data_IF_804190430429
#
_entry.id   IF_804190430429
#
_cell.length_a   1.000
_cell.length_b   1.000
_cell.length_c   1.000
_cell.angle_alpha   90.00
_cell.angle_beta   90.00
_cell.angle_gamma   90.00
#
_symmetry.space_group_name_H-M   'P 1'
#
loop_
_entity.id
_entity.type
_entity.pdbx_description
1 polymer ?
#
# COMPACT_ATOMS: atom_id res chain seq x y z
N UNK A 1 -21.50 -16.47 -1.55
CA UNK A 1 -20.42 -15.97 -2.03
C UNK A 1 -20.11 -14.66 -1.15
N UNK A 2 -19.38 -14.19 -0.40
CA UNK A 2 -18.83 -13.56 0.09
C UNK A 2 -18.01 -12.16 -1.27
N UNK A 3 -18.46 -10.92 -1.75
CA UNK A 3 -17.80 -9.83 -2.27
C UNK A 3 -16.67 -9.42 -1.67
N UNK A 4 -15.57 -9.56 -2.76
CA UNK A 4 -14.00 -8.66 -2.44
C UNK A 4 -14.17 -7.59 -1.03
N UNK A 5 -15.24 -6.77 -1.39
CA UNK A 5 -15.44 -5.37 -0.16
C UNK A 5 -15.77 -6.27 0.94
N UNK A 6 -16.72 -7.63 0.76
CA UNK A 6 -17.20 -7.91 2.44
C UNK A 6 -15.78 -8.37 2.79
N UNK A 7 -14.91 -9.11 1.88
CA UNK A 7 -13.78 -9.82 2.86
C UNK A 7 -12.97 -8.44 3.07
N UNK A 8 -12.83 -7.30 2.65
CA UNK A 8 -11.91 -6.47 3.08
C UNK A 8 -12.85 -6.00 3.83
N UNK A 9 -13.79 -6.08 4.51
CA UNK A 9 -14.64 -5.26 6.16
C UNK A 9 -14.83 -6.70 6.78
N UNK A 10 -14.79 -7.59 6.57
CA UNK A 10 -14.26 -8.73 7.54
C UNK A 10 -12.06 -8.72 8.02
N UNK A 11 -11.57 -8.46 7.17
CA UNK A 11 -10.36 -8.37 7.74
C UNK A 11 -10.29 -7.35 8.17
N UNK A 12 -10.37 -5.97 8.22
CA UNK A 12 -10.37 -4.89 9.20
C UNK A 12 -10.67 -4.81 10.26
N UNK A 13 -12.10 -5.31 10.26
CA UNK A 13 -12.24 -5.75 11.96
C UNK A 13 -11.96 -6.65 12.38
N UNK A 14 -11.12 -7.89 11.72
CA UNK A 14 -10.77 -9.02 12.81
C UNK A 14 -9.48 -8.22 13.54
N UNK A 15 -8.93 -7.36 12.22
CA UNK A 15 -7.58 -6.34 12.80
C UNK A 15 -7.62 -5.56 13.97
N UNK A 16 -9.01 -4.93 13.54
CA UNK A 16 -9.30 -3.66 14.68
C UNK A 16 -9.15 -4.97 15.93
N UNK A 17 -10.03 -5.88 16.06
CA UNK A 17 -10.37 -7.18 17.00
C UNK A 17 -9.24 -6.63 17.92
N UNK A 18 -8.23 -7.50 17.19
CA UNK A 18 -7.11 -8.06 17.58
C UNK A 18 -5.82 -6.70 17.82
N UNK A 19 -6.06 -5.82 17.66
CA UNK A 19 -5.77 -4.06 17.71
C UNK A 19 -6.10 -3.89 18.72
N UNK A 20 -7.53 -3.93 19.42
CA UNK A 20 -7.98 -3.41 20.78
C UNK A 20 -7.82 -4.00 21.98
N UNK A 21 -7.53 -5.47 21.73
CA UNK A 21 -7.09 -6.64 23.22
C UNK A 21 -5.75 -6.27 23.46
N UNK A 22 -4.82 -5.18 22.50
CA UNK A 22 -3.84 -4.22 23.22
C UNK A 22 -4.28 -3.56 23.94
N UNK A 23 -3.54 -3.32 25.41
CA UNK A 23 -3.85 -2.57 26.52
C UNK A 23 -3.13 -1.08 26.02
N UNK A 24 -3.78 -0.21 26.72
CA UNK A 24 -3.41 0.96 26.67
C UNK A 24 -1.68 1.04 26.74
N UNK A 25 -1.01 1.21 25.45
CA UNK A 25 0.15 1.23 25.15
C UNK A 25 1.12 2.13 26.27
N UNK A 26 2.37 2.05 26.06
CA UNK A 26 3.49 2.80 26.90
C UNK A 26 3.08 4.61 26.81
N UNK A 27 3.68 5.23 27.49
CA UNK A 27 3.63 6.79 27.53
C UNK A 27 4.53 7.03 25.86
N UNK A 28 3.91 7.51 24.74
CA UNK A 28 4.62 8.15 23.36
C UNK A 28 5.27 8.81 23.60
N UNK A 29 7.00 9.02 23.70
CA UNK A 29 7.45 10.18 23.46
C UNK A 29 8.08 10.43 21.80
N UNK A 30 8.41 11.69 21.42
CA UNK A 30 9.20 11.82 20.29
C UNK A 30 9.69 13.33 20.38
N UNK A 31 9.78 13.55 19.25
CA UNK A 31 10.37 15.33 18.91
C UNK A 31 9.27 16.54 19.65
N UNK A 32 9.94 16.89 21.03
CA UNK A 32 8.71 17.90 21.07
C UNK A 32 8.52 19.36 20.36
N UNK A 33 9.55 19.19 19.08
CA UNK A 33 9.26 20.38 18.61
C UNK A 33 7.96 20.61 17.27
N UNK A 34 7.80 19.05 17.08
CA UNK A 34 7.05 18.59 16.08
C UNK A 34 5.46 17.89 16.71
N UNK A 35 5.52 17.81 17.99
CA UNK A 35 4.28 17.49 18.98
C UNK A 35 4.38 18.14 20.36
N UNK A 36 3.67 18.67 19.99
CA UNK A 36 2.78 18.82 21.48
C UNK A 36 2.76 17.85 22.83
N UNK A 37 3.14 18.36 23.82
CA UNK A 37 2.57 17.52 25.20
C UNK A 37 1.43 16.77 24.94
N UNK A 38 0.26 17.59 24.55
CA UNK A 38 -1.25 17.16 24.33
C UNK A 38 -1.50 16.29 23.40
N UNK A 39 -0.41 16.25 22.34
CA UNK A 39 -0.11 15.19 21.07
C UNK A 39 -0.10 14.03 21.42
N UNK A 40 0.78 13.67 22.51
CA UNK A 40 1.61 12.76 22.30
C UNK A 40 1.03 11.86 23.88
N UNK A 41 0.20 12.57 24.29
CA UNK A 41 -0.87 12.40 25.54
C UNK A 41 -1.84 11.55 24.66
N UNK A 42 -2.26 12.37 23.53
CA UNK A 42 -3.64 11.36 22.98
C UNK A 42 -2.75 10.49 22.35
N UNK A 43 -1.67 10.12 21.91
CA UNK A 43 -1.33 9.56 20.73
C UNK A 43 -0.70 8.17 21.86
N UNK A 44 -0.95 8.79 23.47
CA UNK A 44 -0.63 7.40 24.28
C UNK A 44 -1.78 7.08 24.61
N UNK A 45 -2.77 7.61 24.63
CA UNK A 45 -4.03 6.92 24.95
C UNK A 45 -5.08 5.42 23.95
N UNK A 46 -6.17 5.20 24.26
CA UNK A 46 -6.53 4.34 22.86
C UNK A 46 -6.51 4.73 21.89
N UNK A 47 -6.40 4.11 20.58
CA UNK A 47 -6.31 4.25 19.38
C UNK A 47 -8.08 4.90 18.74
N UNK A 48 -8.96 4.69 19.24
CA UNK A 48 -10.29 4.70 19.11
C UNK A 48 -10.43 6.05 19.55
N UNK A 49 -10.05 6.54 20.45
CA UNK A 49 -10.32 8.33 20.53
C UNK A 49 -9.41 9.55 20.09
N UNK A 50 -8.41 8.67 19.44
CA UNK A 50 -7.51 9.26 18.68
C UNK A 50 -8.30 10.21 17.74
N UNK A 51 -7.93 11.69 17.30
CA UNK A 51 -8.54 12.18 16.27
C UNK A 51 -7.73 12.12 14.72
N UNK A 52 -8.39 11.43 13.83
CA UNK A 52 -8.08 11.72 12.87
C UNK A 52 -7.38 12.34 12.26
N UNK A 53 -7.17 13.57 12.23
CA UNK A 53 -5.76 14.61 11.72
C UNK A 53 -4.92 13.92 12.09
N UNK A 54 -4.64 13.77 13.89
CA UNK A 54 -3.54 13.36 14.95
C UNK A 54 -3.07 12.00 13.95
N UNK A 55 -4.10 11.18 14.02
CA UNK A 55 -3.54 10.07 13.37
C UNK A 55 -3.14 10.13 12.12
N UNK A 56 -3.41 10.78 11.21
CA UNK A 56 -3.12 10.94 9.69
C UNK A 56 -1.47 11.78 9.74
N UNK A 57 -1.54 12.75 10.47
CA UNK A 57 0.00 13.31 10.78
C UNK A 57 0.90 12.40 11.43
N UNK A 58 0.61 11.39 11.97
CA UNK A 58 1.57 10.19 12.49
C UNK A 58 1.62 9.24 11.90
N UNK A 59 0.59 9.10 10.73
CA UNK A 59 0.69 7.52 9.86
C UNK A 59 2.26 8.31 9.23
N UNK A 60 2.12 9.53 8.76
CA UNK A 60 3.07 9.39 7.60
C UNK A 60 4.18 10.23 8.01
N UNK A 61 4.85 10.47 9.26
CA UNK A 61 5.73 11.06 9.70
C UNK A 61 7.21 10.39 10.10
N UNK A 62 8.37 10.81 9.96
CA UNK A 62 9.27 9.95 9.76
C UNK A 62 9.57 9.05 11.24
N UNK A 63 10.30 7.98 11.10
CA UNK A 63 9.96 7.14 12.27
C UNK A 63 11.01 7.18 12.87
N UNK A 64 12.38 8.17 12.93
CA UNK A 64 12.97 8.39 13.81
C UNK A 64 12.75 9.75 14.92
N UNK A 65 11.68 10.02 14.64
CA UNK A 65 11.08 11.04 15.57
C UNK A 65 10.08 10.65 16.31
N UNK A 66 10.39 9.14 16.94
CA UNK A 66 9.98 8.66 17.68
C UNK A 66 10.59 7.60 18.71
N UNK A 67 10.38 7.89 20.09
CA UNK A 67 11.42 6.91 21.02
C UNK A 67 11.39 5.62 20.79
N UNK A 68 10.10 4.65 20.54
CA UNK A 68 9.74 3.55 19.84
C UNK A 68 8.85 3.71 18.91
N UNK A 69 9.15 4.13 17.75
CA UNK A 69 8.57 4.14 16.55
C UNK A 69 7.65 2.18 16.17
N UNK A 70 8.31 1.49 16.21
CA UNK A 70 7.22 -0.11 16.16
C UNK A 70 6.60 -0.47 17.10
N UNK A 71 6.46 0.46 18.51
CA UNK A 71 5.34 -0.32 18.98
C UNK A 71 3.92 0.78 18.91
N UNK A 72 4.42 2.36 18.89
CA UNK A 72 3.45 3.49 18.36
C UNK A 72 3.05 3.05 16.77
N UNK A 73 3.52 2.14 15.81
CA UNK A 73 2.94 2.23 14.70
C UNK A 73 1.78 1.09 14.61
N UNK A 74 2.26 -0.45 15.01
CA UNK A 74 2.25 -1.69 15.60
C UNK A 74 0.14 -1.20 16.30
N UNK A 75 0.22 -0.17 16.84
CA UNK A 75 -1.20 0.07 17.96
C UNK A 75 -2.15 0.58 16.79
N UNK A 76 -1.34 1.73 15.95
CA UNK A 76 -1.80 2.79 15.46
C UNK A 76 -2.42 1.82 13.73
N UNK A 77 -1.99 1.01 13.14
CA UNK A 77 -1.93 0.16 12.30
C UNK A 77 -3.37 0.17 12.07
N UNK A 78 -4.29 -0.63 12.71
CA UNK A 78 -5.44 -1.32 12.70
C UNK A 78 -6.29 0.27 12.09
N UNK A 79 -6.43 1.50 12.32
CA UNK A 79 -6.76 2.52 11.67
C UNK A 79 -6.05 3.03 10.68
N UNK A 80 -4.70 3.22 10.95
CA UNK A 80 -3.92 3.52 9.48
C UNK A 80 -4.38 3.05 8.13
N UNK A 81 -4.86 1.62 9.02
CA UNK A 81 -5.23 0.78 7.16
C UNK A 81 -6.18 0.84 6.80
N UNK A 82 -7.80 0.98 8.22
CA UNK A 82 -8.82 1.49 7.67
C UNK A 82 -8.64 2.88 6.26
N UNK A 83 -8.14 3.69 7.29
CA UNK A 83 -8.29 5.00 6.46
C UNK A 83 -7.42 4.82 4.89
N UNK A 84 -6.11 4.20 4.86
CA UNK A 84 -5.64 4.00 3.66
C UNK A 84 -6.63 2.95 2.87
N UNK A 85 -7.22 2.06 3.08
CA UNK A 85 -8.06 1.18 2.07
C UNK A 85 -9.20 2.08 1.50
N UNK A 86 -10.10 3.45 2.32
CA UNK A 86 -11.60 3.89 2.27
C UNK A 86 -10.99 5.13 1.31
N UNK A 87 -9.70 5.27 1.28
CA UNK A 87 -8.85 6.55 0.75
C UNK A 87 -9.36 7.82 1.47
N UNK A 88 -9.37 7.71 2.85
CA UNK A 88 -8.98 9.26 3.92
C UNK A 88 -7.55 8.94 3.88
N UNK A 89 -6.89 8.50 3.71
CA UNK A 89 -5.83 7.99 3.91
C UNK A 89 -5.02 8.27 2.63
N UNK A 90 -4.42 9.34 2.12
CA UNK A 90 -3.81 8.78 0.25
C UNK A 90 -2.30 8.51 0.37
N UNK A 91 -1.66 8.81 1.47
CA UNK A 91 -0.42 8.27 1.23
C UNK A 91 0.13 6.73 1.48
N UNK A 92 -0.13 5.77 0.59
CA UNK A 92 0.39 4.68 0.48
C UNK A 92 1.60 4.06 0.66
N UNK A 93 1.92 5.16 -0.41
CA UNK A 93 3.79 5.03 -0.50
C UNK A 93 4.62 4.70 0.93
N UNK A 94 4.27 5.88 1.57
CA UNK A 94 4.48 6.30 3.02
C UNK A 94 4.25 5.52 3.82
N UNK A 95 2.89 5.09 3.94
CA UNK A 95 2.43 4.11 4.79
C UNK A 95 3.32 2.47 4.83
N UNK A 96 3.35 2.35 3.11
CA UNK A 96 4.30 1.39 2.94
C UNK A 96 5.73 1.15 3.91
N UNK A 97 6.43 2.62 3.69
CA UNK A 97 7.69 2.48 4.12
C UNK A 97 7.79 2.79 5.84
N UNK A 98 6.12 3.08 6.28
CA UNK A 98 6.61 3.06 7.78
C UNK A 98 6.11 1.37 8.47
N UNK A 99 5.21 1.00 7.66
CA UNK A 99 4.96 -0.43 8.17
C UNK A 99 5.98 -1.62 8.10
N UNK A 100 7.23 -1.22 6.92
CA UNK A 100 8.71 -1.60 7.14
C UNK A 100 9.50 -1.18 8.41
N UNK A 101 9.56 -0.01 8.40
CA UNK A 101 10.03 0.51 9.34
C UNK A 101 10.17 0.23 10.86
N UNK A 102 8.12 -0.20 10.59
CA UNK A 102 7.84 -0.66 12.45
C UNK A 102 8.09 -2.39 12.83
N UNK A 103 8.65 -3.14 11.21
CA UNK A 103 8.81 -4.55 11.51
C UNK A 103 7.58 -5.25 11.27
N UNK A 104 6.41 -4.52 10.69
CA UNK A 104 4.96 -5.33 10.69
C UNK A 104 5.04 -6.84 10.87
N UNK A 105 6.01 -7.22 10.00
CA UNK A 105 5.79 -8.78 10.17
C UNK A 105 6.42 -9.88 11.40
N UNK A 106 6.84 -9.06 12.14
CA UNK A 106 7.41 -9.67 13.63
C UNK A 106 5.87 -9.52 14.68
N UNK A 107 4.88 -8.22 14.16
CA UNK A 107 3.51 -8.05 14.65
C UNK A 107 2.93 -9.41 15.29
N UNK A 108 2.34 -9.58 16.39
CA UNK A 108 1.79 -11.00 16.62
C UNK A 108 0.71 -11.19 15.85
N UNK A 109 -0.29 -10.35 15.34
CA UNK A 109 -1.55 -10.27 14.55
C UNK A 109 -0.81 -9.57 12.90
N UNK A 110 0.55 -10.21 12.75
CA UNK A 110 0.49 -9.89 11.11
C UNK A 110 0.40 -11.13 9.52
N UNK A 111 -0.61 -11.70 10.21
CA UNK A 111 -1.24 -12.48 9.15
C UNK A 111 -2.43 -11.96 8.93
N UNK A 112 -3.11 -11.32 10.02
CA UNK A 112 -4.56 -10.21 9.87
C UNK A 112 -3.80 -8.74 8.89
N UNK A 113 -2.53 -8.43 8.74
CA UNK A 113 -1.97 -7.60 8.27
C UNK A 113 -2.11 -7.95 6.52
N UNK A 114 -1.76 -9.14 6.30
CA UNK A 114 -1.57 -9.69 5.14
C UNK A 114 -2.97 -9.90 4.60
N UNK A 115 -3.86 -10.37 5.83
CA UNK A 115 -5.10 -10.83 4.96
C UNK A 115 -5.61 -9.56 4.45
N UNK A 116 -5.89 -7.70 5.27
CA UNK A 116 -5.88 -6.68 4.84
C UNK A 116 -5.76 -6.37 3.36
N UNK A 117 -4.05 -6.32 2.94
CA UNK A 117 -3.40 -5.87 2.34
C UNK A 117 -4.10 -7.03 1.08
N UNK A 118 -4.47 -8.32 1.23
CA UNK A 118 -4.97 -9.29 -0.21
C UNK A 118 -6.03 -8.98 -0.18
N UNK A 119 -7.05 -8.92 0.72
CA UNK A 119 -8.78 -8.26 0.27
C UNK A 119 -8.76 -6.90 -0.21
N UNK A 120 -8.06 -6.49 0.28
CA UNK A 120 -7.67 -4.55 -0.36
C UNK A 120 -7.48 -4.74 -2.05
N UNK A 121 -6.29 -5.53 -2.24
CA UNK A 121 -6.40 -5.56 -3.86
C UNK A 121 -7.46 -5.90 -4.62
N UNK A 122 -7.89 -6.94 -4.00
CA UNK A 122 -9.08 -7.69 -4.34
C UNK A 122 -9.81 -7.00 -4.58
N UNK A 123 -10.53 -6.41 -3.59
CA UNK A 123 -11.79 -5.11 -3.86
C UNK A 123 -11.25 -4.13 -4.95
N UNK A 124 -10.74 -3.76 -4.96
CA UNK A 124 -9.62 -2.46 -6.02
C UNK A 124 -9.81 -3.03 -7.15
N UNK A 125 -9.69 -4.00 -7.39
CA UNK A 125 -9.37 -4.70 -9.23
C UNK A 125 -10.81 -4.84 -9.19
N UNK A 126 -11.73 -5.42 -8.54
CA UNK A 126 -13.52 -5.16 -8.67
C UNK A 126 -13.89 -4.37 -8.88
N UNK A 127 -13.50 -2.86 -8.14
CA UNK A 127 -14.38 -1.82 -7.86
C UNK A 127 -13.90 -1.40 -9.75
N UNK A 128 -15.18 -0.06 -9.99
CA UNK A 128 -14.78 0.64 -11.35
C UNK A 128 -14.03 1.89 -11.08
N UNK A 129 -14.54 2.56 -9.83
CA UNK A 129 -13.95 3.85 -9.48
C UNK A 129 -13.56 3.32 -7.57
N UNK A 130 -12.36 2.79 -7.66
CA UNK A 130 -11.75 2.48 -6.23
C UNK A 130 -11.18 3.90 -5.47
N UNK A 131 -11.59 4.01 -4.24
CA UNK A 131 -11.52 5.55 -3.81
C UNK A 131 -9.22 5.76 -3.45
N UNK A 132 -9.05 4.51 -3.92
CA UNK A 132 -7.17 4.33 -4.37
C UNK A 132 -6.78 3.98 -5.45
N UNK A 133 -6.09 4.93 -6.70
CA UNK A 133 -5.81 4.13 -7.88
C UNK A 133 -4.94 2.79 -7.66
N UNK A 134 -5.28 2.20 -8.69
CA UNK A 134 -4.90 0.61 -9.18
C UNK A 134 -3.33 0.62 -8.36
N UNK A 135 -2.70 1.69 -9.98
CA UNK A 135 -1.68 1.83 -9.44
C UNK A 135 -0.59 1.79 -8.07
N UNK A 136 -1.34 3.11 -7.33
CA UNK A 136 -0.95 3.39 -5.85
C UNK A 136 -1.09 2.08 -4.97
N UNK A 137 -2.06 1.68 -5.41
CA UNK A 137 -2.41 -0.27 -4.18
C UNK A 137 -1.33 -0.69 -4.68
N UNK A 138 -0.91 -0.81 -5.69
CA UNK A 138 -0.23 -2.08 -6.34
C UNK A 138 1.27 -1.87 -5.90
N UNK A 139 1.60 -0.91 -5.62
CA UNK A 139 2.53 0.11 -5.04
C UNK A 139 3.06 -0.17 -3.61
N UNK A 140 1.47 0.26 -3.28
CA UNK A 140 1.94 -0.09 -1.70
C UNK A 140 1.73 -1.34 -1.26
N UNK A 141 1.03 -2.45 -1.25
CA UNK A 141 0.53 -3.98 -1.26
C UNK A 141 2.68 -4.17 -1.79
N UNK A 142 3.22 -4.07 -2.80
CA UNK A 142 4.11 -4.48 -2.83
C UNK A 142 5.35 -4.35 -1.87
N UNK A 143 5.37 -2.74 -1.95
CA UNK A 143 6.49 -2.22 -1.24
C UNK A 143 6.27 -2.57 0.14
N UNK A 144 5.10 -2.26 0.78
CA UNK A 144 4.81 -3.31 2.27
C UNK A 144 5.02 -4.30 2.70
N UNK A 145 5.45 -5.46 1.11
CA UNK A 145 5.06 -7.16 1.22
C UNK A 145 6.61 -7.40 0.44
N UNK A 146 7.39 -6.45 0.20
CA UNK A 146 8.73 -6.70 -0.60
C UNK A 146 9.03 -7.79 -1.50
N UNK A 147 7.48 -7.89 -2.21
CA UNK A 147 7.30 -8.79 -3.30
C UNK A 147 6.33 -8.46 -4.54
N UNK A 148 6.41 -8.62 -5.41
CA UNK A 148 5.64 -8.20 -6.63
C UNK A 148 4.86 -8.89 -7.10
N UNK A 149 4.84 -10.09 -7.74
CA UNK A 149 4.73 -11.42 -8.25
C UNK A 149 3.07 -12.41 -7.60
N UNK A 150 3.14 -12.01 -6.05
CA UNK A 150 1.70 -12.58 -6.30
C UNK A 150 0.50 -11.73 -6.34
N UNK A 151 0.84 -10.19 -6.26
CA UNK A 151 -0.11 -9.73 -6.86
C UNK A 151 -0.47 -9.54 -7.87
N UNK A 152 0.58 -9.38 -8.87
CA UNK A 152 0.92 -9.31 -10.58
C UNK A 152 -0.65 -10.46 -10.94
N UNK A 153 0.09 -11.89 -10.32
CA UNK A 153 -0.35 -13.00 -10.86
C UNK A 153 -2.48 -13.17 -10.22
N UNK A 154 -2.78 -12.23 -9.23
CA UNK A 154 -4.25 -11.78 -8.67
C UNK A 154 -4.74 -10.85 -9.38
N UNK A 155 -3.70 -10.15 -10.27
CA UNK A 155 -4.11 -8.91 -11.45
C UNK A 155 -4.99 -9.86 -13.36
N UNK A 156 -3.85 -10.65 -12.95
CA UNK A 156 -3.72 -11.73 -14.38
C UNK A 156 -4.97 -12.56 -14.29
N UNK A 157 -5.23 -13.36 -13.13
CA UNK A 157 -6.22 -13.95 -12.96
C UNK A 157 -7.86 -13.13 -12.62
N UNK A 158 -7.25 -11.99 -12.47
CA UNK A 158 -8.37 -11.11 -12.56
C UNK A 158 -8.59 -10.99 -13.83
N UNK A 159 -9.44 -11.37 -14.59
CA UNK A 159 -9.88 -11.18 -16.02
C UNK A 159 -11.18 -10.45 -16.29
N UNK A 160 -11.64 -9.45 -15.81
CA UNK A 160 -12.79 -8.85 -16.14
C UNK A 160 -12.20 -7.47 -16.81
N UNK A 161 -13.59 -6.88 -17.86
CA UNK A 161 -13.76 -5.49 -17.94
C UNK A 161 -13.07 -4.63 -17.24
N UNK A 162 -13.07 -4.47 -15.74
CA UNK A 162 -13.11 -3.39 -14.95
C UNK A 162 -11.41 -3.55 -14.87
N UNK A 163 -11.28 -5.21 -14.31
CA UNK A 163 -9.28 -4.95 -14.15
C UNK A 163 -8.71 -4.92 -15.30
N UNK A 164 -9.32 -5.07 -16.86
CA UNK A 164 -8.14 -5.01 -18.08
C UNK A 164 -8.18 -3.25 -18.57
N UNK A 165 -9.58 -2.44 -17.55
CA UNK A 165 -9.59 -0.87 -18.07
C UNK A 165 -8.27 -0.30 -16.61
N UNK A 166 -8.56 -0.94 -15.23
CA UNK A 166 -7.41 -0.58 -14.48
C UNK A 166 -6.14 -0.77 -15.01
N UNK A 167 -5.70 -1.88 -15.50
CA UNK A 167 -4.52 -2.78 -16.18
C UNK A 167 -4.49 -1.30 -17.44
N UNK A 168 -5.39 -1.14 -18.47
CA UNK A 168 -4.99 -0.14 -19.59
C UNK A 168 -4.09 1.45 -18.55
N UNK A 169 -5.29 1.88 -18.15
CA UNK A 169 -4.75 3.11 -17.20
C UNK A 169 -3.53 2.70 -16.63
N UNK A 170 -3.10 2.08 -15.92
CA UNK A 170 -2.07 1.51 -14.97
C UNK A 170 -1.13 1.56 -16.17
N UNK A 171 -0.88 1.22 -17.10
CA UNK A 171 0.10 1.00 -18.16
C UNK A 171 0.46 2.61 -19.12
N UNK A 172 -1.10 2.89 -18.79
CA UNK A 172 -0.46 4.60 -19.72
C UNK A 172 -0.05 5.42 -18.67
N UNK A 173 -0.42 5.22 -17.02
CA UNK A 173 0.33 6.12 -16.19
C UNK A 173 2.02 5.78 -16.43
N UNK A 174 2.42 4.41 -16.18
CA UNK A 174 3.59 3.79 -16.46
C UNK A 174 4.50 4.45 -17.84
N UNK A 175 4.20 4.58 -18.64
CA UNK A 175 4.41 5.06 -20.25
C UNK A 175 4.59 6.51 -19.94
N UNK A 176 3.72 7.16 -19.84
CA UNK A 176 3.60 9.00 -20.06
C UNK A 176 4.77 9.38 -18.79
N UNK A 177 4.51 9.04 -17.34
CA UNK A 177 5.04 9.56 -16.63
C UNK A 177 6.45 8.67 -15.49
N UNK A 178 6.19 7.61 -16.14
CA UNK A 178 7.08 6.64 -15.03
C UNK A 178 8.49 6.28 -16.40
N UNK A 179 9.67 5.58 -15.82
CA UNK A 179 10.21 4.87 -16.53
C UNK A 179 9.87 3.30 -15.92
N UNK A 180 9.53 2.51 -17.02
CA UNK A 180 8.71 1.26 -16.86
C UNK A 180 10.07 0.25 -16.68
N UNK A 181 11.22 0.50 -16.60
CA UNK A 181 12.03 0.02 -16.83
C UNK A 181 12.71 0.01 -15.19
N UNK A 182 13.29 0.76 -14.84
CA UNK A 182 13.18 1.47 -13.20
C UNK A 182 12.75 1.89 -12.37
N UNK A 183 11.39 1.57 -12.57
CA UNK A 183 9.98 1.69 -11.48
C UNK A 183 10.45 1.22 -9.81
N UNK A 184 10.55 1.85 -9.14
CA UNK A 184 10.75 1.80 -7.89
C UNK A 184 9.11 2.03 -7.04
N UNK A 185 8.92 1.23 -5.74
CA UNK A 185 7.70 1.34 -5.19
C UNK A 185 8.31 1.79 -3.82
N UNK A 186 7.42 2.80 -3.05
CA UNK A 186 7.77 3.05 -2.05
C UNK A 186 8.40 4.67 -1.55
N UNK A 187 8.15 5.05 -0.73
CA UNK A 187 8.67 6.51 -0.51
C UNK A 187 10.07 6.74 -0.79
N UNK A 188 10.85 5.82 -0.45
CA UNK A 188 12.61 5.96 -0.81
C UNK A 188 12.97 5.11 -1.99
N UNK A 189 11.80 4.32 -2.49
CA UNK A 189 12.32 3.40 -3.57
C UNK A 189 12.90 2.51 -2.96
N UNK A 190 12.41 1.73 -1.95
CA UNK A 190 13.09 0.72 -1.13
C UNK A 190 12.69 -0.48 -1.91
N UNK A 191 11.37 -0.69 -3.02
CA UNK A 191 11.22 -1.60 -3.83
C UNK A 191 11.66 -1.52 -5.59
N UNK A 192 12.64 -2.45 -5.87
CA UNK A 192 12.71 -2.14 -7.41
C UNK A 192 11.83 -3.23 -8.62
N UNK A 193 10.77 -2.74 -8.58
CA UNK A 193 9.74 -3.17 -9.51
C UNK A 193 9.82 -3.11 -11.07
N UNK A 194 10.67 -2.13 -11.39
CA UNK A 194 10.58 -2.41 -12.74
C UNK A 194 10.99 -3.23 -13.87
N UNK A 195 11.90 -4.10 -13.31
CA UNK A 195 12.22 -5.36 -14.01
C UNK A 195 10.74 -6.31 -14.19
N UNK A 196 10.62 -6.76 -13.04
CA UNK A 196 9.95 -7.83 -12.77
C UNK A 196 8.57 -7.19 -13.45
N UNK A 197 7.61 -5.81 -13.15
CA UNK A 197 6.75 -5.72 -14.15
C UNK A 197 6.55 -5.53 -15.13
N UNK A 198 7.61 -5.21 -16.12
CA UNK A 198 8.17 -5.19 -17.13
C UNK A 198 7.71 -6.68 -18.06
N UNK A 199 8.62 -7.99 -17.57
CA UNK A 199 8.16 -9.05 -18.20
C UNK A 199 7.08 -9.42 -17.96
N UNK A 200 6.35 -9.31 -16.60
CA UNK A 200 4.72 -9.35 -16.32
C UNK A 200 4.14 -8.73 -17.81
N UNK A 201 4.44 -7.66 -17.94
CA UNK A 201 3.39 -6.74 -19.04
C UNK A 201 3.65 -7.75 -20.32
N UNK A 202 5.12 -8.36 -20.35
CA UNK A 202 5.43 -8.44 -22.26
C UNK A 202 4.60 -10.21 -21.63
N UNK A 203 4.90 -10.68 -20.78
CA UNK A 203 3.85 -12.02 -20.64
C UNK A 203 2.49 -11.91 -20.81
N UNK A 204 1.73 -10.64 -20.81
CA UNK A 204 0.33 -10.54 -20.77
C UNK A 204 -0.18 -11.72 -22.15
N UNK A 205 -1.74 -12.31 -22.42
CA UNK A 205 -1.95 -12.05 -23.07
C UNK A 205 -2.21 -10.97 -24.26
N UNK A 206 -2.12 -11.60 -25.62
CA UNK A 206 -2.74 -10.48 -26.52
C UNK A 206 -4.50 -9.84 -26.15
N UNK A 207 -4.75 -8.88 -26.95
CA UNK A 207 -5.40 -7.63 -25.54
C UNK A 207 -5.71 -7.58 -24.30
N UNK A 208 -5.25 -8.09 -23.32
CA UNK A 208 -5.30 -8.01 -22.17
C UNK A 208 -5.16 -5.96 -21.75
N UNK A 209 -3.91 -5.68 -23.16
CA UNK A 209 -4.09 -4.08 -22.74
C UNK A 209 -3.98 -3.58 -24.37
N UNK A 210 -4.44 -2.39 -24.62
CA UNK A 210 -4.42 -1.73 -25.57
C UNK A 210 -2.82 -1.90 -26.83
N UNK A 211 -3.12 -2.15 -28.18
CA UNK A 211 -2.29 -2.71 -28.91
C UNK A 211 -1.12 -1.24 -28.99
N UNK A 212 -1.68 -0.16 -29.14
CA UNK A 212 -0.59 1.06 -28.92
C UNK A 212 0.12 0.91 -28.04
N UNK A 213 -0.22 0.75 -26.88
CA UNK A 213 0.54 0.69 -25.29
C UNK A 213 1.01 -0.65 -25.25
N UNK A 214 1.01 -1.75 -25.82
CA UNK A 214 2.01 -3.34 -26.09
C UNK A 214 3.04 -2.35 -26.87
N UNK A 215 2.48 -2.31 -28.10
CA UNK A 215 3.86 -1.08 -29.25
C UNK A 215 4.94 -0.75 -28.59
N UNK A 216 4.26 0.70 -27.47
CA UNK A 216 5.19 1.29 -27.25
C UNK A 216 6.28 0.62 -26.01
N UNK A 217 5.52 -0.02 -24.99
CA UNK A 217 6.30 -1.11 -24.05
C UNK A 217 7.24 -1.94 -24.98
N UNK A 218 7.02 -2.59 -25.88
CA UNK A 218 8.19 -3.20 -26.52
C UNK A 218 9.11 -2.47 -27.12
N UNK A 219 9.03 -1.05 -27.74
CA UNK A 219 9.91 0.07 -28.53
C UNK A 219 10.86 0.05 -27.04
N UNK A 220 10.48 0.77 -25.68
CA UNK A 220 11.27 1.07 -24.82
C UNK A 220 12.15 -0.37 -24.38
N UNK A 221 12.06 -1.45 -24.85
CA UNK A 221 12.85 -2.97 -23.90
C UNK A 221 13.79 -2.91 -24.98
N UNK A 222 13.32 -2.68 -26.52
CA UNK A 222 14.42 -2.72 -27.40
C UNK A 222 15.15 -2.17 -27.85
N UNK A 223 14.88 -0.52 -27.38
CA UNK A 223 15.36 0.40 -27.35
C UNK A 223 17.26 0.73 -26.38
N UNK A 224 18.49 0.27 -27.05
CA UNK A 224 19.62 0.57 -26.27
C UNK A 224 19.76 1.76 -25.16
N UNK A 225 19.73 1.05 -24.32
CA UNK A 225 19.82 2.24 -23.09
C UNK A 225 20.57 3.29 -23.57
N UNK A 226 20.49 4.27 -23.58
CA UNK A 226 21.41 5.64 -24.00
C UNK A 226 21.76 6.14 -22.49
N UNK A 227 23.02 5.45 -21.76
CA UNK A 227 23.48 5.98 -20.67
C UNK A 227 24.06 7.04 -20.96
N UNK A 228 23.74 8.00 -20.51
CA UNK A 228 24.02 9.47 -20.19
C UNK A 228 24.54 10.03 -19.28
#
# INVERSE_FOLDING_TARGET
>A
MTTAQQRLHHALDALDTAGRSAHPGPPVGGCEHCWTAEDLALLSGPPDLLPNELLRRAAVKSADLWYDFPTLYRRLAPRILRQLTTGVLADGDLVATRLRAADWRKWPHADLVTEVLDAWWSATLEQPAPPTQVPTVLETVAATTDTLAPWLRTWADTATPTADRHLADAVEGWLHWGDVLTLKFGFYGEFEAGPELTEWLLALPPGRIPVDQRYWLELIVSSPSQES
#
